data_IF_523799884570
#
_entry.id   IF_523799884570
#
_cell.length_a   1.000
_cell.length_b   1.000
_cell.length_c   1.000
_cell.angle_alpha   90.00
_cell.angle_beta   90.00
_cell.angle_gamma   90.00
#
_symmetry.space_group_name_H-M   'P 1'
#
loop_
_entity.id
_entity.type
_entity.pdbx_description
1 polymer ?
#
# COMPACT_ATOMS: atom_id res chain seq x y z
N UNK A 1 -16.90 5.64 -17.46
CA UNK A 1 -15.64 5.20 -16.46
C UNK A 1 -16.16 5.44 -15.16
N UNK A 2 -15.96 4.06 -14.37
CA UNK A 2 -16.66 4.44 -12.91
C UNK A 2 -15.25 4.93 -11.79
N UNK A 3 -15.46 5.75 -11.19
CA UNK A 3 -14.53 6.15 -10.39
C UNK A 3 -13.82 5.40 -9.17
N UNK A 4 -12.75 4.80 -9.51
CA UNK A 4 -12.57 3.65 -8.52
C UNK A 4 -11.49 4.56 -7.05
N UNK A 5 -12.20 4.64 -6.32
CA UNK A 5 -11.49 4.86 -5.06
C UNK A 5 -10.23 4.46 -4.17
N UNK A 6 -9.38 4.73 -3.70
CA UNK A 6 -8.34 4.39 -2.82
C UNK A 6 -8.92 4.34 -1.47
N UNK A 7 -9.22 3.49 -0.96
CA UNK A 7 -9.91 3.30 0.32
C UNK A 7 -8.81 4.05 1.34
N UNK A 8 -9.15 5.11 1.83
CA UNK A 8 -8.57 5.80 3.27
C UNK A 8 -8.94 5.30 4.45
N UNK A 9 -7.41 4.06 4.54
CA UNK A 9 -7.88 3.42 5.86
C UNK A 9 -7.03 5.04 7.39
N UNK A 10 -8.82 5.50 7.70
CA UNK A 10 -8.55 6.36 8.98
C UNK A 10 -8.69 5.76 9.87
N UNK A 11 -8.01 4.80 10.48
CA UNK A 11 -8.97 3.58 11.49
C UNK A 11 -7.79 3.31 12.33
N UNK A 12 -6.32 3.11 11.31
CA UNK A 12 -5.20 2.70 12.18
C UNK A 12 -4.40 3.85 13.11
N UNK A 13 -5.39 4.91 13.36
CA UNK A 13 -4.62 6.17 14.38
C UNK A 13 -4.65 5.98 15.52
N UNK A 14 -5.23 4.92 16.45
CA UNK A 14 -5.38 4.63 17.47
C UNK A 14 -5.42 3.14 18.33
N UNK A 15 -4.05 2.93 18.36
CA UNK A 15 -3.74 1.97 19.38
C UNK A 15 -2.01 2.50 19.48
N UNK A 16 -1.97 3.10 19.78
CA UNK A 16 -0.46 3.65 20.62
C UNK A 16 -0.47 3.92 21.94
N UNK A 17 -1.84 3.06 22.81
CA UNK A 17 -1.18 2.89 24.62
C UNK A 17 -2.09 1.32 24.74
N UNK A 18 -0.84 1.01 24.85
CA UNK A 18 -1.20 -0.38 25.28
C UNK A 18 0.38 -1.38 25.23
N UNK A 19 0.76 -1.78 26.32
CA UNK A 19 2.00 -2.54 26.69
C UNK A 19 2.13 -3.90 26.13
N UNK A 20 3.42 -4.06 25.41
CA UNK A 20 4.38 -5.54 25.95
C UNK A 20 3.49 -6.52 24.89
N UNK A 21 3.96 -6.87 23.37
CA UNK A 21 4.53 -8.24 23.51
C UNK A 21 5.57 -7.48 21.94
N UNK A 22 6.70 -7.68 21.76
CA UNK A 22 7.57 -7.95 20.40
C UNK A 22 7.30 -9.13 19.81
N UNK A 23 5.81 -9.28 19.40
CA UNK A 23 5.50 -10.66 18.22
C UNK A 23 6.65 -10.20 17.29
N UNK A 24 7.58 -10.87 17.18
CA UNK A 24 8.62 -11.14 15.80
C UNK A 24 7.54 -11.50 15.16
N UNK A 25 8.03 -10.51 13.22
CA UNK A 25 7.18 -10.40 11.94
C UNK A 25 6.57 -11.43 12.10
N UNK A 26 5.14 -12.25 12.32
CA UNK A 26 5.04 -13.47 11.83
C UNK A 26 5.10 -13.77 10.53
N UNK A 27 5.99 -15.05 10.28
CA UNK A 27 6.24 -15.39 8.67
C UNK A 27 4.69 -15.27 8.34
N UNK A 28 4.00 -15.61 8.61
CA UNK A 28 2.52 -15.07 8.30
C UNK A 28 2.19 -14.10 7.30
N UNK A 29 2.78 -12.81 7.45
CA UNK A 29 2.39 -11.54 7.03
C UNK A 29 3.38 -11.02 5.85
N UNK A 30 4.86 -11.84 5.93
CA UNK A 30 5.51 -11.95 4.72
C UNK A 30 4.84 -12.58 3.79
N UNK A 31 4.37 -13.46 3.86
CA UNK A 31 3.65 -14.73 2.64
C UNK A 31 2.07 -13.24 2.53
N UNK A 32 1.57 -12.85 3.13
CA UNK A 32 0.73 -12.43 2.84
C UNK A 32 0.84 -11.26 1.66
N UNK A 33 1.97 -10.16 1.83
CA UNK A 33 2.25 -9.43 0.96
C UNK A 33 2.99 -10.51 -0.42
N UNK A 34 3.23 -11.68 -0.56
CA UNK A 34 3.65 -12.66 -1.61
C UNK A 34 2.62 -13.05 -2.26
N UNK A 35 1.26 -13.74 -1.59
CA UNK A 35 0.45 -14.30 -1.77
C UNK A 35 -0.19 -12.65 -2.90
N UNK A 36 -0.73 -11.92 -2.37
CA UNK A 36 -1.44 -10.53 -2.90
C UNK A 36 -0.53 -9.88 -4.35
N UNK A 37 0.77 -10.37 -4.37
CA UNK A 37 1.75 -10.11 -5.30
C UNK A 37 1.41 -11.29 -6.61
N UNK A 38 1.53 -12.48 -5.88
CA UNK A 38 0.90 -13.17 -6.79
C UNK A 38 -0.48 -13.15 -7.62
N UNK A 39 -1.13 -12.66 -6.40
CA UNK A 39 -2.76 -12.59 -7.56
C UNK A 39 -2.64 -11.35 -8.26
N UNK A 40 -2.02 -10.53 -8.35
CA UNK A 40 -1.92 -9.00 -9.28
C UNK A 40 -1.03 -9.42 -10.90
N UNK A 41 -0.17 -10.36 -10.51
CA UNK A 41 0.68 -10.58 -11.75
C UNK A 41 0.24 -11.74 -12.35
N UNK A 42 -1.48 -12.67 -11.64
CA UNK A 42 -1.68 -13.64 -12.44
C UNK A 42 -3.04 -13.22 -13.70
N UNK A 43 -3.25 -13.92 -14.86
CA UNK A 43 -3.52 -13.38 -16.01
C UNK A 43 -5.67 -13.62 -15.37
N UNK A 44 -5.88 -14.05 -14.42
CA UNK A 44 -7.25 -14.45 -14.61
C UNK A 44 -8.07 -13.60 -13.33
N UNK A 45 -7.56 -12.58 -13.59
CA UNK A 45 -8.59 -11.43 -12.47
C UNK A 45 -9.03 -10.43 -13.31
N UNK A 46 -10.73 -10.27 -12.65
CA UNK A 46 -11.14 -9.24 -13.35
C UNK A 46 -10.40 -7.99 -12.44
N UNK A 47 -10.52 -6.44 -13.09
CA UNK A 47 -10.30 -5.05 -12.79
C UNK A 47 -10.83 -5.13 -11.41
N UNK A 48 -11.64 -5.04 -11.18
CA UNK A 48 -12.45 -5.14 -9.52
C UNK A 48 -11.65 -5.87 -8.56
N UNK A 49 -11.51 -7.11 -8.56
CA UNK A 49 -10.57 -8.25 -8.35
C UNK A 49 -9.60 -6.97 -8.00
N UNK A 50 -8.72 -7.13 -9.02
CA UNK A 50 -7.16 -6.30 -9.36
C UNK A 50 -7.37 -5.04 -7.98
N UNK A 51 -8.24 -4.17 -8.58
CA UNK A 51 -8.48 -3.12 -7.83
C UNK A 51 -8.73 -2.99 -6.49
N UNK A 52 -9.66 -4.65 -5.65
CA UNK A 52 -9.56 -4.89 -4.33
C UNK A 52 -8.00 -5.08 -4.08
N UNK A 53 -7.59 -5.94 -4.39
CA UNK A 53 -5.94 -6.42 -4.07
C UNK A 53 -4.55 -5.16 -4.02
N UNK A 54 -4.70 -4.21 -5.14
CA UNK A 54 -4.06 -2.90 -4.87
C UNK A 54 -4.48 -2.17 -3.41
N UNK A 55 -5.57 -2.11 -3.63
CA UNK A 55 -6.09 -1.68 -1.77
C UNK A 55 -5.36 -2.13 -0.50
N UNK A 56 -5.43 -3.62 -0.69
CA UNK A 56 -5.32 -4.87 0.33
C UNK A 56 -3.53 -4.80 0.39
N UNK A 57 -2.92 -4.32 -0.79
CA UNK A 57 -1.16 -4.14 -0.43
C UNK A 57 -0.81 -2.99 0.16
N UNK A 58 -1.92 -2.01 -0.32
CA UNK A 58 -1.97 -0.46 0.43
C UNK A 58 -1.82 -0.83 1.61
N UNK A 59 -2.43 -1.54 2.42
CA UNK A 59 -2.75 -2.00 3.68
C UNK A 59 -1.44 -2.53 4.58
N UNK A 60 -0.91 -3.80 3.61
CA UNK A 60 0.09 -4.52 3.83
C UNK A 60 1.63 -3.76 4.35
N UNK A 61 1.23 -2.37 2.90
CA UNK A 61 2.27 -1.44 2.94
C UNK A 61 2.64 -0.89 4.49
N UNK A 62 1.24 0.11 4.79
CA UNK A 62 1.03 0.76 6.45
C UNK A 62 1.36 -0.27 7.29
N UNK A 63 1.11 -1.39 7.39
CA UNK A 63 1.29 -2.66 8.07
C UNK A 63 2.97 -2.71 8.54
N UNK A 64 3.36 -2.90 7.51
CA UNK A 64 4.68 -3.32 7.54
C UNK A 64 5.62 -2.21 7.55
N UNK A 65 5.63 -0.87 7.03
CA UNK A 65 6.70 0.08 6.76
C UNK A 65 6.52 0.80 8.00
N UNK A 66 5.21 1.26 8.14
CA UNK A 66 5.28 2.76 9.08
C UNK A 66 5.80 2.14 10.50
N UNK A 67 6.76 2.97 10.86
CA UNK A 67 7.27 2.77 12.16
C UNK A 67 6.91 4.03 13.46
N UNK A 68 6.56 4.89 12.93
CA UNK A 68 6.33 6.41 13.60
C UNK A 68 5.32 6.92 13.19
N UNK A 69 4.98 8.04 13.76
CA UNK A 69 4.11 9.28 13.79
C UNK A 69 4.46 9.87 12.33
N UNK A 70 5.55 10.17 11.92
CA UNK A 70 6.34 10.79 10.66
C UNK A 70 5.90 10.44 9.50
N UNK A 71 6.68 8.41 9.29
CA UNK A 71 6.09 8.11 8.46
C UNK A 71 4.48 8.00 8.11
N UNK A 72 3.48 7.67 9.19
CA UNK A 72 1.98 7.64 8.94
C UNK A 72 1.80 9.16 8.46
N UNK A 73 2.22 10.14 9.11
CA UNK A 73 1.67 11.56 8.33
C UNK A 73 2.20 11.48 6.62
N UNK A 74 3.39 10.98 6.72
CA UNK A 74 3.55 11.14 5.10
C UNK A 74 2.85 10.03 3.90
N UNK A 75 2.65 9.12 4.46
CA UNK A 75 1.55 7.80 3.96
C UNK A 75 0.10 8.50 3.60
N UNK A 76 -0.10 9.53 4.73
CA UNK A 76 -1.35 10.19 4.59
C UNK A 76 -1.29 11.10 3.35
N UNK A 77 -0.36 12.07 3.46
CA UNK A 77 -0.34 12.94 2.62
C UNK A 77 -0.23 12.26 0.94
N UNK A 78 0.73 11.32 0.69
CA UNK A 78 0.75 10.68 -0.20
C UNK A 78 -0.70 10.10 -0.62
N UNK A 79 -1.69 9.61 0.60
CA UNK A 79 -3.01 8.75 -0.10
C UNK A 79 -4.09 9.98 -0.50
N UNK A 80 -3.53 11.39 0.16
CA UNK A 80 -4.56 13.00 -0.49
C UNK A 80 -3.80 13.07 -1.81
N UNK A 81 -2.58 13.08 -2.02
CA UNK A 81 -2.31 13.66 -3.13
C UNK A 81 -2.73 12.59 -4.28
N UNK A 82 -2.57 11.17 -4.19
CA UNK A 82 -3.18 10.52 -4.89
C UNK A 82 -4.91 10.60 -5.39
N UNK A 83 -5.83 10.80 -4.05
CA UNK A 83 -7.15 11.14 -4.21
C UNK A 83 -7.14 12.41 -4.66
N UNK A 84 -6.67 13.50 -4.57
CA UNK A 84 -6.59 14.82 -4.92
C UNK A 84 -6.13 14.98 -6.58
N UNK A 85 -5.30 13.93 -7.16
CA UNK A 85 -4.72 14.24 -8.79
C UNK A 85 -6.30 14.04 -9.70
N UNK A 86 -6.61 15.18 -10.22
CA UNK A 86 -6.98 15.04 -11.60
C UNK A 86 -6.64 14.45 -12.76
N UNK A 87 -5.57 14.38 -12.84
CA UNK A 87 -5.24 13.90 -14.19
C UNK A 87 -4.87 12.33 -14.13
N UNK A 88 -4.79 11.89 -13.04
CA UNK A 88 -4.72 10.09 -12.43
C UNK A 88 -3.32 9.42 -12.92
N UNK A 89 -2.31 10.90 -13.17
CA UNK A 89 -1.13 10.23 -13.26
C UNK A 89 -0.67 9.44 -12.02
N UNK A 90 -1.00 10.01 -11.03
CA UNK A 90 -0.48 9.35 -9.41
C UNK A 90 -1.32 8.03 -9.26
N UNK A 91 -2.39 7.90 -9.74
CA UNK A 91 -2.94 6.90 -9.22
C UNK A 91 -2.52 5.58 -10.72
N UNK A 92 -1.84 5.82 -11.84
CA UNK A 92 -1.37 5.17 -13.06
C UNK A 92 -0.25 4.45 -12.54
N UNK A 93 0.88 5.88 -11.74
CA UNK A 93 1.73 5.56 -11.22
C UNK A 93 2.14 5.02 -9.80
N UNK A 94 1.10 4.73 -9.31
CA UNK A 94 0.65 3.50 -7.67
C UNK A 94 0.41 2.56 -8.52
N UNK A 95 0.00 2.18 -9.55
CA UNK A 95 -0.30 0.52 -10.25
C UNK A 95 0.92 0.13 -10.62
N UNK A 96 1.59 0.98 -11.55
CA UNK A 96 3.38 1.00 -12.17
C UNK A 96 3.84 0.45 -11.12
N UNK A 97 4.03 0.94 -10.02
CA UNK A 97 5.58 0.94 -9.36
C UNK A 97 4.95 -0.37 -8.32
N UNK A 98 3.67 -0.72 -7.80
CA UNK A 98 3.18 -1.95 -7.06
C UNK A 98 3.24 -3.09 -8.31
N UNK A 99 2.92 -3.38 -9.40
CA UNK A 99 3.14 -4.00 -10.24
C UNK A 99 4.80 -4.69 -10.38
N UNK A 100 5.82 -3.48 -10.66
CA UNK A 100 7.24 -3.67 -10.97
C UNK A 100 7.68 -4.08 -9.19
N UNK A 101 6.92 -3.32 -8.16
CA UNK A 101 7.57 -3.98 -6.74
C UNK A 101 7.13 -5.48 -6.54
N UNK A 102 6.26 -6.02 -7.37
CA UNK A 102 5.61 -7.21 -6.79
C UNK A 102 6.20 -8.40 -7.83
N UNK A 103 6.52 -7.71 -8.80
CA UNK A 103 7.53 -8.74 -10.19
C UNK A 103 8.14 -8.51 -9.35
N UNK A 104 9.01 -7.78 -9.17
CA UNK A 104 10.64 -7.89 -8.61
C UNK A 104 10.96 -8.06 -7.15
N UNK A 105 9.82 -8.85 -6.16
CA UNK A 105 9.88 -9.14 -4.67
C UNK A 105 10.08 -7.74 -3.92
N UNK A 106 10.59 -6.81 -4.16
CA UNK A 106 10.64 -5.76 -3.58
C UNK A 106 9.75 -4.59 -3.09
N UNK A 107 8.43 -5.38 -3.38
CA UNK A 107 7.09 -4.31 -3.11
C UNK A 107 7.31 -3.22 -2.00
N UNK A 108 7.39 -3.59 -0.85
CA UNK A 108 8.07 -2.41 0.09
C UNK A 108 8.79 -1.39 0.03
N UNK A 109 9.89 -1.73 -0.52
CA UNK A 109 10.56 -1.14 -0.76
C UNK A 109 10.39 0.49 -2.19
N UNK A 110 9.96 -0.26 -2.77
CA UNK A 110 9.84 0.67 -4.27
C UNK A 110 8.50 1.37 -3.71
N UNK A 111 7.57 1.09 -3.21
CA UNK A 111 6.33 1.82 -2.63
C UNK A 111 7.30 2.69 -1.85
N UNK A 112 8.24 2.68 -0.71
CA UNK A 112 8.50 3.50 -0.21
C UNK A 112 9.26 5.00 -1.22
N UNK A 113 9.87 4.62 -1.72
CA UNK A 113 10.98 5.51 -2.59
C UNK A 113 9.36 6.11 -3.25
N UNK A 114 8.73 5.57 -4.00
CA UNK A 114 7.37 6.57 -4.76
C UNK A 114 6.72 7.06 -3.45
N UNK A 115 6.42 6.78 -2.33
CA UNK A 115 5.51 7.65 -1.12
C UNK A 115 6.74 8.84 -0.79
N UNK A 116 7.82 9.03 -0.68
CA UNK A 116 8.95 9.51 -0.71
C UNK A 116 9.02 10.57 -1.61
N UNK A 117 8.95 10.31 -2.97
CA UNK A 117 9.21 11.03 -4.18
C UNK A 117 7.98 12.21 -4.26
N UNK A 118 7.02 11.70 -3.61
CA UNK A 118 5.51 11.73 -4.59
C UNK A 118 5.30 13.54 -2.79
N UNK A 119 5.40 13.17 -2.02
CA UNK A 119 5.74 13.55 -0.66
C UNK A 119 6.74 14.60 -0.15
N UNK A 120 7.83 14.63 -1.00
CA UNK A 120 9.12 15.59 -1.13
C UNK A 120 8.50 17.13 -0.80
#
# INVERSE_FOLDING_TARGET
MTKKTITTLLTLGLMLTGCSSVTSPQKDSVNSIQEKCALILSSHMSEDQRWAVYNDLLQEYAIHALHNQADGNRFNAFIQSVQSDETRQLMTELIEVTDWGCANGNYLEEMTMFIEEVTK
#
